data_IF_977813702685
#
_entry.id   IF_977813702685
#
_cell.length_a   1.000
_cell.length_b   1.000
_cell.length_c   1.000
_cell.angle_alpha   90.00
_cell.angle_beta   90.00
_cell.angle_gamma   90.00
#
_symmetry.space_group_name_H-M   'P 1'
#
loop_
_entity.id
_entity.type
_entity.pdbx_description
1 polymer ?
#
# COMPACT_ATOMS: atom_id res chain seq x y z
N UNK A 1 -16.39 -12.23 -13.67
CA UNK A 1 -16.99 -13.55 -13.73
C UNK A 1 -17.07 -14.39 -15.01
N UNK A 2 -16.50 -15.60 -14.57
CA UNK A 2 -16.82 -16.29 -15.86
C UNK A 2 -17.71 -17.28 -16.25
N UNK A 3 -18.55 -16.79 -17.45
CA UNK A 3 -20.18 -17.57 -17.71
C UNK A 3 -19.45 -18.70 -17.96
N UNK A 4 -20.83 -20.01 -17.82
CA UNK A 4 -20.72 -21.14 -18.11
C UNK A 4 -20.84 -21.25 -19.15
N UNK A 5 -20.59 -22.62 -19.47
CA UNK A 5 -20.58 -22.61 -21.43
C UNK A 5 -21.49 -22.93 -21.97
N UNK A 6 -22.07 -21.95 -22.87
CA UNK A 6 -23.51 -21.76 -23.93
C UNK A 6 -23.93 -20.67 -23.78
N UNK A 7 -23.22 -19.35 -22.58
CA UNK A 7 -23.50 -18.29 -22.17
C UNK A 7 -22.48 -17.26 -22.77
N UNK A 8 -22.45 -15.96 -23.72
CA UNK A 8 -21.66 -15.02 -23.68
C UNK A 8 -21.39 -14.37 -22.53
N UNK A 9 -21.24 -13.75 -21.88
CA UNK A 9 -21.22 -12.61 -21.09
C UNK A 9 -20.17 -10.96 -21.14
N UNK A 10 -20.66 -9.96 -21.45
CA UNK A 10 -20.35 -8.89 -21.25
C UNK A 10 -20.07 -8.17 -20.27
N UNK A 11 -18.90 -7.61 -19.75
CA UNK A 11 -18.74 -6.67 -19.23
C UNK A 11 -19.01 -5.52 -19.73
N UNK A 12 -20.11 -4.50 -19.31
CA UNK A 12 -19.83 -3.05 -19.70
C UNK A 12 -18.31 -2.53 -18.77
N UNK A 13 -17.97 -0.89 -19.34
CA UNK A 13 -17.08 -0.51 -18.16
C UNK A 13 -17.99 -0.30 -16.94
N UNK A 14 -16.98 -0.17 -15.49
CA UNK A 14 -17.49 0.01 -14.38
C UNK A 14 -17.79 1.36 -14.60
N UNK A 15 -19.01 2.17 -14.12
CA UNK A 15 -19.11 3.72 -13.43
C UNK A 15 -18.96 3.68 -12.49
N UNK A 16 -18.09 5.48 -12.16
CA UNK A 16 -17.80 5.67 -10.70
C UNK A 16 -18.45 6.76 -10.80
N UNK A 17 -19.52 7.05 -9.51
CA UNK A 17 -20.02 8.23 -8.83
C UNK A 17 -19.57 8.43 -7.47
N UNK A 18 -19.13 9.55 -7.19
CA UNK A 18 -19.08 10.19 -5.74
C UNK A 18 -19.51 11.27 -5.77
N UNK A 19 -20.68 11.07 -4.53
CA UNK A 19 -21.41 12.09 -3.95
C UNK A 19 -20.26 12.92 -3.16
N UNK A 20 -19.81 14.05 -2.87
CA UNK A 20 -19.40 14.90 -2.14
C UNK A 20 -20.53 15.64 -1.10
N UNK A 21 -21.60 15.89 -0.44
CA UNK A 21 -22.43 16.06 0.24
C UNK A 21 -22.05 16.06 1.81
N UNK A 22 -22.25 16.77 2.18
CA UNK A 22 -22.41 17.51 3.97
C UNK A 22 -21.00 17.63 4.44
N UNK A 23 -21.25 16.25 4.99
CA UNK A 23 -20.19 15.56 5.80
C UNK A 23 -19.48 13.98 5.46
N UNK A 24 -19.75 13.48 4.81
CA UNK A 24 -19.22 12.24 4.26
C UNK A 24 -19.00 11.97 2.97
N UNK A 25 -18.21 11.31 2.27
CA UNK A 25 -17.90 10.83 0.88
C UNK A 25 -18.70 9.68 1.19
N UNK A 26 -19.47 9.53 -0.30
CA UNK A 26 -19.91 8.32 -0.28
C UNK A 26 -19.47 8.23 -2.04
N UNK A 27 -18.75 6.76 -2.40
CA UNK A 27 -18.15 6.31 -3.47
C UNK A 27 -19.19 5.14 -4.10
N UNK A 28 -19.93 5.36 -5.17
CA UNK A 28 -20.27 4.30 -5.99
C UNK A 28 -20.27 3.69 -7.32
N UNK A 29 -19.93 2.56 -6.95
CA UNK A 29 -19.30 1.46 -8.01
C UNK A 29 -20.69 1.02 -8.96
N UNK A 30 -21.41 0.87 -10.34
CA UNK A 30 -21.85 0.58 -10.49
C UNK A 30 -21.36 -0.07 -12.09
N UNK A 31 -21.79 -1.93 -12.01
CA UNK A 31 -21.39 -2.41 -12.94
C UNK A 31 -22.24 -3.53 -13.22
N UNK A 32 -22.47 -3.50 -15.07
CA UNK A 32 -23.53 -3.93 -15.51
C UNK A 32 -22.44 -5.06 -16.43
N UNK A 33 -23.50 -6.19 -16.51
CA UNK A 33 -23.55 -7.29 -17.55
C UNK A 33 -24.05 -7.45 -18.34
N UNK A 34 -24.17 -7.80 -19.62
CA UNK A 34 -25.07 -8.84 -20.46
C UNK A 34 -24.31 -10.34 -20.45
N UNK A 35 -25.64 -10.97 -20.34
CA UNK A 35 -25.59 -12.38 -20.94
C UNK A 35 -26.44 -12.55 -21.99
N UNK A 36 -25.55 -12.93 -23.01
CA UNK A 36 -26.40 -13.79 -24.49
C UNK A 36 -26.03 -15.23 -24.25
N UNK A 37 -27.06 -15.77 -24.28
CA UNK A 37 -27.55 -17.24 -24.44
C UNK A 37 -27.54 -17.54 -25.76
N UNK A 38 -26.84 -18.93 -26.13
CA UNK A 38 -26.11 -18.89 -27.35
C UNK A 38 -26.83 -20.56 -28.16
N UNK A 39 -27.02 -21.24 -27.24
CA UNK A 39 -27.70 -23.01 -27.11
C UNK A 39 -29.38 -22.86 -26.47
N UNK A 40 -29.92 -23.29 -26.18
CA UNK A 40 -31.35 -23.58 -25.38
C UNK A 40 -30.72 -25.10 -24.56
N UNK A 41 -30.94 -24.49 -23.30
CA UNK A 41 -31.09 -24.86 -22.30
C UNK A 41 -30.96 -24.31 -20.95
N UNK A 42 -30.44 -25.16 -20.01
CA UNK A 42 -30.60 -24.45 -18.65
C UNK A 42 -29.17 -24.37 -17.94
N UNK A 43 -29.21 -22.88 -17.68
CA UNK A 43 -27.83 -22.55 -16.91
C UNK A 43 -28.15 -22.03 -15.71
N UNK A 44 -27.07 -22.07 -14.74
CA UNK A 44 -26.83 -21.58 -13.52
C UNK A 44 -25.52 -20.82 -13.42
N UNK A 45 -26.14 -19.64 -12.95
CA UNK A 45 -25.57 -18.14 -12.62
C UNK A 45 -24.67 -18.49 -11.01
N UNK A 46 -23.41 -18.33 -11.03
CA UNK A 46 -22.72 -19.08 -10.04
C UNK A 46 -23.42 -17.90 -8.89
N UNK A 47 -22.78 -18.48 -7.69
CA UNK A 47 -22.89 -17.32 -6.19
C UNK A 47 -21.46 -15.99 -6.75
N UNK A 48 -22.02 -14.74 -6.41
CA UNK A 48 -21.13 -13.62 -6.27
C UNK A 48 -20.97 -13.34 -5.20
N UNK A 49 -19.77 -13.53 -4.44
CA UNK A 49 -19.03 -12.59 -3.59
C UNK A 49 -18.39 -11.70 -3.54
N UNK A 50 -18.81 -10.88 -2.39
CA UNK A 50 -17.60 -9.52 -2.65
C UNK A 50 -17.50 -9.31 -1.48
N UNK A 51 -16.28 -9.11 -0.99
CA UNK A 51 -15.35 -8.96 0.70
C UNK A 51 -15.34 -7.35 0.97
N UNK A 52 -16.13 -6.82 1.54
CA UNK A 52 -16.07 -5.45 2.38
C UNK A 52 -15.60 -5.12 3.65
N UNK A 53 -14.99 -3.70 4.24
CA UNK A 53 -15.12 -3.25 5.34
C UNK A 53 -16.35 -3.04 6.15
N UNK A 54 -17.00 -3.03 6.82
CA UNK A 54 -17.80 -2.41 7.41
C UNK A 54 -17.38 -1.48 8.22
N UNK A 55 -17.45 -0.14 7.82
CA UNK A 55 -17.07 1.02 9.17
C UNK A 55 -18.18 1.35 10.13
N UNK A 56 -19.24 0.28 10.34
CA UNK A 56 -20.55 0.58 11.48
C UNK A 56 -19.96 -0.75 12.36
N UNK A 57 -19.58 -1.92 11.70
CA UNK A 57 -19.42 -3.05 12.57
C UNK A 57 -17.42 -3.20 12.73
N UNK A 58 -17.03 -2.10 12.15
CA UNK A 58 -15.28 -1.96 12.24
C UNK A 58 -14.68 -3.35 11.79
N UNK A 59 -15.22 -4.46 10.88
CA UNK A 59 -14.55 -5.82 10.44
C UNK A 59 -14.99 -6.03 9.23
N UNK A 60 -14.10 -7.00 8.72
CA UNK A 60 -14.45 -7.57 7.26
C UNK A 60 -15.79 -8.07 7.35
N UNK A 61 -16.19 -7.96 6.32
CA UNK A 61 -18.07 -8.69 5.66
C UNK A 61 -17.64 -9.17 4.54
N UNK A 62 -18.95 -9.85 4.69
CA UNK A 62 -18.93 -10.45 2.84
C UNK A 62 -20.60 -10.20 2.32
N UNK A 63 -20.42 -9.52 1.72
CA UNK A 63 -22.30 -9.71 0.74
C UNK A 63 -22.41 -10.65 -0.47
N UNK A 64 -23.23 -11.69 -0.31
CA UNK A 64 -22.83 -12.89 -0.96
C UNK A 64 -24.70 -12.76 -2.03
N UNK A 65 -24.65 -13.12 -3.10
CA UNK A 65 -25.91 -12.98 -4.07
C UNK A 65 -26.09 -14.53 -4.32
N UNK A 66 -26.80 -15.29 -4.07
CA UNK A 66 -27.09 -17.06 -4.79
C UNK A 66 -26.87 -17.16 -5.95
N UNK A 67 -27.06 -18.70 -6.33
CA UNK A 67 -26.75 -18.78 -7.44
C UNK A 67 -28.16 -18.89 -7.70
N UNK A 68 -28.57 -18.45 -9.03
CA UNK A 68 -29.48 -18.13 -10.04
C UNK A 68 -29.85 -19.14 -11.32
N UNK A 69 -30.75 -20.19 -11.35
CA UNK A 69 -30.66 -21.13 -12.75
C UNK A 69 -31.77 -20.05 -13.63
N UNK A 70 -31.33 -19.90 -14.85
CA UNK A 70 -31.76 -19.32 -16.49
C UNK A 70 -32.14 -20.73 -17.06
N UNK A 71 -33.17 -20.50 -17.36
CA UNK A 71 -33.91 -21.32 -19.16
C UNK A 71 -33.63 -20.79 -20.20
N UNK A 72 -32.44 -21.04 -20.82
CA UNK A 72 -33.02 -20.25 -22.51
C UNK A 72 -33.71 -21.18 -23.44
N UNK A 73 -34.99 -20.95 -23.86
CA UNK A 73 -35.44 -21.11 -24.77
C UNK A 73 -35.06 -20.36 -26.01
N UNK A 74 -34.81 -21.32 -27.01
CA UNK A 74 -34.82 -21.02 -28.42
C UNK A 74 -33.95 -21.99 -29.79
N UNK A 75 -34.41 -21.72 -31.11
CA UNK A 75 -33.61 -22.15 -32.26
C UNK A 75 -31.92 -22.69 -31.83
N UNK A 76 -31.60 -22.21 -31.34
CA UNK A 76 -30.28 -22.71 -31.09
C UNK A 76 -29.54 -24.45 -31.14
N UNK A 77 -28.50 -24.86 -31.76
CA UNK A 77 -28.17 -26.67 -31.68
C UNK A 77 -27.78 -26.86 -30.04
N UNK A 78 -28.60 -27.74 -29.85
CA UNK A 78 -28.85 -28.21 -28.41
C UNK A 78 -27.26 -28.71 -27.97
N UNK A 79 -26.66 -28.63 -26.98
CA UNK A 79 -25.55 -29.29 -26.05
C UNK A 79 -25.26 -30.32 -26.13
N UNK A 80 -24.33 -31.16 -26.51
CA UNK A 80 -23.60 -32.36 -26.61
C UNK A 80 -23.78 -33.11 -25.23
N UNK A 81 -24.22 -33.91 -24.91
CA UNK A 81 -24.68 -34.62 -23.28
C UNK A 81 -23.03 -34.90 -23.00
N UNK A 82 -23.08 -34.90 -21.75
CA UNK A 82 -21.42 -35.76 -21.24
C UNK A 82 -21.68 -36.60 -20.28
N UNK A 83 -21.31 -37.97 -21.59
CA UNK A 83 -21.99 -39.45 -20.58
C UNK A 83 -20.36 -39.54 -20.16
N UNK A 84 -20.16 -40.43 -18.85
CA UNK A 84 -18.63 -40.29 -18.39
C UNK A 84 -18.78 -42.00 -19.13
N UNK A 85 -17.55 -42.38 -19.61
CA UNK A 85 -16.98 -43.29 -20.19
C UNK A 85 -16.05 -44.19 -19.04
N UNK A 86 -16.86 -45.76 -18.68
CA UNK A 86 -15.42 -45.98 -17.83
C UNK A 86 -15.14 -47.44 -18.48
N UNK A 87 -13.98 -47.23 -18.19
CA UNK A 87 -12.86 -49.12 -18.20
C UNK A 87 -11.89 -49.30 -19.19
N UNK A 88 -10.83 -49.18 -18.74
CA UNK A 88 -9.95 -50.60 -19.49
C UNK A 88 -9.02 -50.46 -18.34
N UNK A 89 -8.47 -51.76 -17.84
CA UNK A 89 -8.01 -52.06 -17.20
C UNK A 89 -7.13 -53.34 -17.50
N UNK A 90 -5.53 -53.37 -18.09
CA UNK A 90 -4.93 -53.83 -18.07
C UNK A 90 -3.46 -54.35 -17.32
N UNK A 91 -3.78 -55.55 -16.97
CA UNK A 91 -2.48 -56.26 -15.97
C UNK A 91 -1.28 -56.68 -16.60
N UNK A 92 -0.04 -56.09 -15.75
CA UNK A 92 1.76 -57.37 -15.46
C UNK A 92 1.40 -58.14 -16.25
N UNK A 93 2.86 -57.82 -17.07
CA UNK A 93 4.01 -59.09 -16.76
C UNK A 93 5.03 -58.68 -17.34
N UNK A 94 6.25 -58.91 -16.61
CA UNK A 94 7.62 -59.64 -17.60
C UNK A 94 7.87 -60.57 -16.88
N UNK A 95 8.06 -62.53 -17.42
CA UNK A 95 9.51 -62.91 -17.03
C UNK A 95 9.98 -63.44 -18.00
N UNK A 96 11.60 -63.69 -17.15
CA UNK A 96 12.34 -64.48 -17.54
C UNK A 96 13.32 -64.09 -17.89
N UNK A 97 14.64 -64.53 -17.41
CA UNK A 97 15.01 -65.77 -16.81
C UNK A 97 16.29 -66.03 -16.65
N UNK A 98 16.78 -66.39 -15.97
CA UNK A 98 18.38 -67.52 -15.91
C UNK A 98 19.61 -66.38 -15.62
N UNK A 99 20.91 -66.92 -14.81
CA UNK A 99 20.84 -67.66 -13.42
C UNK A 99 22.40 -67.74 -13.61
N UNK A 100 22.44 -67.99 -12.27
CA UNK A 100 23.75 -68.46 -11.10
C UNK A 100 24.69 -68.57 -11.58
N UNK A 101 26.07 -68.47 -10.30
CA UNK A 101 26.90 -69.12 -9.97
C UNK A 101 28.20 -68.40 -10.30
N UNK A 102 29.31 -67.71 -9.24
CA UNK A 102 29.98 -67.94 -8.52
C UNK A 102 31.19 -67.49 -7.93
N UNK A 103 31.36 -67.29 -6.95
CA UNK A 103 32.51 -67.02 -6.38
C UNK A 103 33.91 -67.22 -6.84
N UNK A 104 34.83 -65.81 -6.92
CA UNK A 104 36.53 -66.28 -6.53
C UNK A 104 37.16 -64.99 -5.90
N UNK A 105 38.24 -65.06 -5.02
CA UNK A 105 38.63 -64.03 -4.60
C UNK A 105 40.12 -63.84 -5.39
N UNK A 106 40.71 -62.60 -5.23
CA UNK A 106 42.01 -62.73 -5.70
C UNK A 106 42.15 -60.94 -5.40
N UNK A 107 42.77 -60.88 -4.17
CA UNK A 107 44.38 -59.92 -3.73
C UNK A 107 44.67 -59.50 -4.67
N UNK A 108 45.83 -58.75 -5.30
CA UNK A 108 46.88 -57.40 -4.41
C UNK A 108 46.70 -56.35 -5.74
N UNK A 109 47.28 -55.48 -5.24
CA UNK A 109 47.52 -53.61 -5.08
C UNK A 109 47.88 -52.84 -6.18
N UNK A 110 47.84 -51.87 -5.90
CA UNK A 110 48.04 -50.72 -6.32
C UNK A 110 47.62 -49.99 -7.61
N UNK A 111 47.08 -48.64 -7.78
CA UNK A 111 47.19 -48.03 -8.45
C UNK A 111 46.27 -46.81 -7.34
N UNK A 112 47.62 -45.45 -6.86
CA UNK A 112 47.67 -44.17 -6.72
C UNK A 112 46.09 -43.56 -6.42
N UNK A 113 46.25 -43.00 -5.10
CA UNK A 113 45.48 -42.03 -4.62
C UNK A 113 45.13 -40.85 -5.18
N UNK A 114 43.62 -40.57 -5.87
CA UNK A 114 43.04 -39.03 -5.90
C UNK A 114 43.75 -38.39 -4.47
N UNK A 115 44.42 -37.81 -4.58
CA UNK A 115 44.42 -36.47 -3.33
C UNK A 115 43.01 -35.71 -3.24
N UNK A 116 42.25 -36.78 -2.12
CA UNK A 116 40.97 -36.23 -1.11
C UNK A 116 41.20 -35.19 -0.49
N UNK A 117 42.61 -33.79 -0.94
CA UNK A 117 43.10 -32.72 -0.07
C UNK A 117 42.15 -31.22 -1.26
N UNK A 118 42.10 -31.77 -2.25
CA UNK A 118 41.83 -30.59 -3.43
C UNK A 118 39.83 -30.33 -3.35
N UNK A 119 39.31 -31.42 -3.46
CA UNK A 119 37.58 -31.56 -2.90
C UNK A 119 37.20 -31.19 -2.00
N UNK A 120 38.39 -31.54 -0.40
CA UNK A 120 37.68 -31.09 0.47
C UNK A 120 38.07 -29.71 0.57
N UNK A 121 38.94 -29.18 0.11
CA UNK A 121 39.38 -27.66 -0.09
C UNK A 121 38.06 -26.79 -0.74
N UNK A 122 37.81 -27.40 -1.86
CA UNK A 122 36.37 -26.34 -2.09
C UNK A 122 34.99 -26.37 -2.02
N UNK A 123 34.97 -27.49 -1.10
CA UNK A 123 33.83 -27.28 -0.27
C UNK A 123 33.95 -26.32 0.97
N UNK A 124 34.74 -26.13 1.75
CA UNK A 124 35.54 -25.30 2.50
C UNK A 124 35.43 -23.40 2.18
N UNK A 125 36.02 -23.38 0.18
CA UNK A 125 35.53 -22.31 -0.62
C UNK A 125 34.30 -22.09 -0.54
N UNK A 126 33.45 -22.69 -0.84
CA UNK A 126 32.10 -23.33 -1.48
C UNK A 126 31.03 -22.50 -0.20
N UNK A 127 31.49 -23.12 1.12
CA UNK A 127 30.78 -22.73 2.51
C UNK A 127 30.69 -21.27 3.07
N UNK A 128 32.48 -20.62 2.55
CA UNK A 128 32.42 -19.20 2.76
C UNK A 128 31.97 -18.47 2.31
N UNK A 129 31.77 -18.96 0.58
CA UNK A 129 31.45 -17.83 -0.39
C UNK A 129 29.73 -17.97 0.46
N UNK A 130 28.80 -19.19 0.42
CA UNK A 130 27.51 -19.19 0.92
C UNK A 130 27.37 -18.26 2.02
N UNK A 131 27.83 -18.63 3.52
CA UNK A 131 28.14 -17.37 4.80
C UNK A 131 28.03 -16.09 4.19
N UNK A 132 29.68 -15.40 3.41
CA UNK A 132 29.38 -14.46 3.02
C UNK A 132 28.10 -13.52 2.47
N UNK A 133 27.37 -14.21 1.26
CA UNK A 133 26.40 -14.15 0.87
C UNK A 133 25.50 -14.09 1.61
N UNK A 134 25.45 -14.79 2.29
CA UNK A 134 24.63 -14.79 3.74
C UNK A 134 24.73 -14.03 4.32
N UNK A 135 25.41 -13.50 4.83
CA UNK A 135 25.86 -11.69 5.54
C UNK A 135 25.91 -10.82 4.79
N UNK A 136 26.39 -10.75 3.59
CA UNK A 136 25.66 -9.34 2.84
C UNK A 136 24.24 -9.65 2.30
N UNK A 137 24.02 -10.44 2.25
CA UNK A 137 22.27 -10.26 1.79
C UNK A 137 21.25 -9.95 2.93
N UNK A 138 21.59 -10.41 4.28
CA UNK A 138 21.15 -10.45 5.53
C UNK A 138 21.75 -8.78 5.83
N UNK A 139 22.49 -8.51 5.60
CA UNK A 139 23.24 -6.79 5.66
C UNK A 139 22.63 -6.36 5.31
N UNK A 140 21.95 -6.45 3.44
CA UNK A 140 21.37 -5.78 2.58
C UNK A 140 19.83 -5.77 2.99
N UNK A 141 19.55 -6.82 3.54
CA UNK A 141 17.87 -7.23 4.06
C UNK A 141 18.05 -6.06 5.38
N UNK A 142 18.76 -5.85 6.33
CA UNK A 142 18.82 -5.40 7.49
C UNK A 142 18.85 -3.20 6.94
N UNK A 143 20.01 -3.34 6.26
CA UNK A 143 20.03 -1.97 5.65
C UNK A 143 18.78 -1.17 4.78
N UNK A 144 18.28 -2.32 4.13
CA UNK A 144 17.07 -2.49 3.25
C UNK A 144 15.65 -2.11 4.54
N UNK A 145 15.93 -3.24 5.72
CA UNK A 145 14.54 -2.43 6.21
C UNK A 145 14.87 -1.63 7.24
N UNK A 146 16.07 -1.21 7.39
CA UNK A 146 16.73 0.26 8.29
C UNK A 146 15.70 1.75 7.25
N UNK A 147 15.69 1.57 5.54
CA UNK A 147 15.33 1.59 4.44
C UNK A 147 14.09 1.89 4.62
N UNK A 148 13.63 0.85 4.82
CA UNK A 148 11.79 0.33 4.88
C UNK A 148 11.19 0.50 5.71
N UNK A 149 11.87 1.56 7.15
CA UNK A 149 11.15 1.64 7.99
C UNK A 149 10.54 2.83 8.20
N UNK A 150 10.05 3.22 7.09
CA UNK A 150 9.19 4.53 6.61
C UNK A 150 7.67 3.86 6.24
N UNK A 151 7.16 2.94 7.15
CA UNK A 151 5.41 2.69 6.97
C UNK A 151 5.29 2.61 8.86
N UNK A 152 5.15 3.49 9.75
CA UNK A 152 4.12 3.47 10.84
C UNK A 152 5.01 4.38 11.57
N UNK A 153 5.18 5.54 12.07
CA UNK A 153 4.76 6.61 12.97
C UNK A 153 4.40 6.29 13.98
N UNK A 154 4.30 5.16 14.36
CA UNK A 154 3.97 5.39 15.93
C UNK A 154 4.02 6.99 16.56
N UNK A 155 2.67 7.17 17.09
CA UNK A 155 2.74 8.37 17.73
C UNK A 155 3.67 8.50 19.05
N UNK A 156 5.01 8.75 18.37
CA UNK A 156 6.35 8.91 19.37
C UNK A 156 5.49 10.60 20.43
N UNK A 157 4.49 10.48 21.05
CA UNK A 157 4.53 11.13 22.51
C UNK A 157 5.84 11.82 22.73
N UNK A 158 6.48 12.51 21.79
CA UNK A 158 7.62 12.94 21.95
C UNK A 158 6.93 15.17 22.17
N UNK A 159 7.07 15.45 23.49
CA UNK A 159 6.53 16.52 23.95
C UNK A 159 7.72 17.39 23.03
N UNK A 160 7.72 17.42 22.05
CA UNK A 160 8.81 18.45 21.16
C UNK A 160 7.46 19.20 20.28
N UNK A 161 7.24 20.46 20.61
CA UNK A 161 6.54 21.00 19.93
C UNK A 161 6.47 21.02 18.65
N UNK A 162 5.09 20.80 18.26
CA UNK A 162 4.86 20.57 16.61
C UNK A 162 5.46 21.53 15.73
N UNK A 163 5.58 22.68 16.02
CA UNK A 163 6.79 23.58 15.50
C UNK A 163 8.40 23.19 15.72
N UNK A 164 8.70 22.92 16.43
CA UNK A 164 10.39 22.03 16.60
C UNK A 164 10.28 21.03 15.33
N UNK A 165 9.62 20.39 15.40
CA UNK A 165 9.55 19.19 14.68
C UNK A 165 9.76 19.62 13.09
N UNK A 166 8.86 20.64 12.66
CA UNK A 166 8.61 21.28 11.37
C UNK A 166 9.96 22.30 11.23
N UNK A 167 10.08 22.74 12.07
CA UNK A 167 11.99 23.28 12.06
C UNK A 167 13.18 22.07 11.67
N UNK A 168 12.88 21.43 11.60
CA UNK A 168 14.12 20.29 12.16
C UNK A 168 13.54 19.73 10.56
N UNK A 169 12.89 19.31 10.17
CA UNK A 169 12.10 19.04 8.87
C UNK A 169 12.93 19.83 7.65
N UNK A 170 12.36 21.09 7.84
CA UNK A 170 12.61 21.64 7.05
C UNK A 170 14.56 21.94 7.05
N UNK A 171 15.12 21.80 7.98
CA UNK A 171 16.56 21.98 7.81
C UNK A 171 17.06 20.82 7.46
N UNK A 172 16.22 19.92 7.60
CA UNK A 172 17.12 18.63 6.78
C UNK A 172 16.84 18.38 5.46
N UNK A 173 15.87 19.55 4.79
CA UNK A 173 14.67 19.64 3.18
C UNK A 173 14.21 18.17 3.28
N UNK A 174 13.38 17.63 4.33
CA UNK A 174 12.49 16.71 4.14
C UNK A 174 11.83 17.00 4.10
N UNK A 175 10.93 16.94 2.88
CA UNK A 175 9.09 17.20 2.08
C UNK A 175 8.48 16.69 3.15
N UNK A 176 8.87 14.75 3.24
CA UNK A 176 7.74 14.55 4.05
C UNK A 176 7.61 14.64 5.10
N UNK A 177 8.89 14.72 6.30
CA UNK A 177 8.94 15.20 7.22
C UNK A 177 8.08 16.07 7.97
N UNK A 178 8.33 17.39 6.99
CA UNK A 178 7.58 18.35 6.93
C UNK A 178 6.27 18.72 6.89
N UNK A 179 5.83 17.97 5.35
CA UNK A 179 4.18 17.51 5.53
C UNK A 179 3.67 17.16 7.02
N UNK A 180 4.23 16.24 7.48
CA UNK A 180 3.83 15.63 8.80
C UNK A 180 3.65 16.64 9.90
N UNK A 181 4.61 17.02 9.85
CA UNK A 181 5.15 18.21 11.22
C UNK A 181 4.04 19.89 11.09
N UNK A 182 3.71 19.79 9.94
CA UNK A 182 2.70 20.84 9.63
C UNK A 182 1.55 20.34 9.96
N UNK A 183 1.11 19.25 9.43
CA UNK A 183 -0.31 18.66 9.89
C UNK A 183 -0.28 18.51 11.56
N UNK A 184 0.68 18.28 12.42
CA UNK A 184 0.51 18.02 13.70
C UNK A 184 0.37 19.40 14.07
N UNK A 185 1.13 20.19 13.62
CA UNK A 185 0.93 21.97 14.15
C UNK A 185 -0.51 22.47 13.82
N UNK A 186 -0.49 22.02 12.76
CA UNK A 186 -2.42 21.87 12.14
C UNK A 186 -3.29 21.73 13.48
N UNK A 187 -3.32 20.79 14.20
CA UNK A 187 -4.11 19.96 14.61
C UNK A 187 -4.30 20.54 16.16
N UNK A 188 -2.23 20.67 16.72
CA UNK A 188 -2.52 20.97 18.08
C UNK A 188 -2.77 22.56 18.48
N UNK A 189 -2.11 23.40 17.80
CA UNK A 189 -2.00 25.24 17.72
C UNK A 189 -3.23 25.55 17.25
N UNK A 190 -3.89 25.26 16.14
CA UNK A 190 -4.24 26.21 15.02
C UNK A 190 -6.07 25.44 15.08
N UNK A 191 -6.17 24.27 15.66
CA UNK A 191 -7.84 23.71 15.80
C UNK A 191 -8.16 23.48 14.66
N UNK A 192 -7.81 23.79 13.71
CA UNK A 192 -8.82 24.18 12.41
C UNK A 192 -9.25 22.82 11.74
N UNK A 193 -10.73 22.75 11.78
CA UNK A 193 -11.65 21.33 11.35
C UNK A 193 -12.46 21.76 10.21
N UNK A 194 -11.59 21.15 9.42
CA UNK A 194 -10.45 19.85 9.38
C UNK A 194 -9.61 20.29 9.60
N UNK A 195 -8.56 19.45 9.67
CA UNK A 195 -7.00 19.71 10.06
C UNK A 195 -6.45 19.36 8.96
N UNK A 196 -6.69 19.96 7.89
CA UNK A 196 -5.73 19.64 6.53
C UNK A 196 -5.38 21.17 6.52
N UNK A 197 -3.97 20.41 5.32
CA UNK A 197 -3.29 21.76 4.98
C UNK A 197 -4.24 22.47 3.96
N UNK A 198 -5.39 22.14 3.16
CA UNK A 198 -6.36 22.82 2.64
C UNK A 198 -6.91 23.58 3.21
N UNK A 199 -7.29 23.84 4.38
CA UNK A 199 -7.75 24.37 5.54
C UNK A 199 -6.58 25.69 5.64
N UNK A 200 -5.43 25.46 6.06
CA UNK A 200 -4.54 26.08 6.05
C UNK A 200 -4.40 27.14 4.86
N UNK A 201 -4.37 26.47 4.05
CA UNK A 201 -4.08 26.82 2.64
C UNK A 201 -5.38 28.10 2.16
N UNK A 202 -6.67 27.47 2.40
CA UNK A 202 -7.75 28.90 2.62
C UNK A 202 -7.49 30.32 3.41
N UNK A 203 -6.67 29.91 4.34
CA UNK A 203 -6.68 31.03 5.46
C UNK A 203 -5.02 31.53 5.64
N UNK A 204 -4.22 31.34 4.91
CA UNK A 204 -2.70 31.78 4.31
C UNK A 204 -2.74 32.83 3.53
N UNK A 205 -1.35 33.27 4.06
CA UNK A 205 -1.57 34.60 3.23
C UNK A 205 -0.45 33.92 1.88
N UNK A 206 -0.43 35.13 0.91
CA UNK A 206 0.27 34.70 -0.73
C UNK A 206 1.45 33.59 -0.53
N UNK A 207 2.76 34.00 0.03
CA UNK A 207 4.02 33.54 0.44
C UNK A 207 3.49 32.11 1.19
N UNK A 208 2.85 32.22 1.66
CA UNK A 208 2.12 30.50 2.60
C UNK A 208 1.82 29.65 1.44
N UNK A 209 0.63 30.25 0.94
CA UNK A 209 0.62 29.34 -0.37
C UNK A 209 0.81 28.86 -1.22
N UNK A 210 2.08 29.64 -1.84
CA UNK A 210 3.01 29.26 -2.76
C UNK A 210 4.02 28.22 -2.06
N UNK A 211 4.42 28.32 -1.11
CA UNK A 211 5.25 27.32 0.17
C UNK A 211 5.15 25.62 -0.17
N UNK A 212 3.58 25.94 0.14
CA UNK A 212 3.30 25.10 0.18
C UNK A 212 2.56 24.18 -1.07
N UNK A 213 2.05 25.09 -2.13
CA UNK A 213 2.22 24.49 -3.43
C UNK A 213 3.23 23.79 -3.91
N UNK A 214 5.09 24.54 -3.86
CA UNK A 214 6.10 23.86 -3.65
C UNK A 214 6.09 22.49 -3.26
N UNK A 215 6.03 22.46 -1.61
CA UNK A 215 5.98 21.50 -1.39
C UNK A 215 5.07 20.12 -1.49
N UNK A 216 4.06 20.60 -1.89
CA UNK A 216 2.73 19.58 -2.45
C UNK A 216 3.63 19.05 -3.97
N UNK A 217 3.91 19.98 -4.94
CA UNK A 217 4.37 19.46 -5.90
C UNK A 217 5.36 18.61 -5.60
N UNK A 218 6.50 18.39 -5.01
CA UNK A 218 7.79 17.71 -4.62
C UNK A 218 7.29 16.38 -4.54
N UNK A 219 6.04 16.61 -3.57
CA UNK A 219 5.48 15.32 -2.64
C UNK A 219 4.96 14.45 -3.91
N UNK A 220 4.31 15.06 -4.93
CA UNK A 220 2.91 14.56 -5.27
C UNK A 220 2.93 14.56 -6.69
N UNK A 221 3.65 15.63 -7.00
CA UNK A 221 3.90 15.61 -8.60
C UNK A 221 5.49 14.94 -9.47
N UNK A 222 5.74 14.61 -10.31
CA UNK A 222 6.76 13.73 -10.71
C UNK A 222 7.85 14.90 -11.31
N UNK A 223 8.63 15.76 -10.60
CA UNK A 223 9.16 17.26 -10.52
C UNK A 223 10.58 16.87 -9.98
N UNK A 224 11.69 17.18 -10.95
CA UNK A 224 13.32 17.32 -10.70
C UNK A 224 13.16 18.94 -9.51
N UNK A 225 11.64 19.44 -9.05
CA UNK A 225 12.43 20.40 -8.89
C UNK A 225 13.14 20.02 -7.37
N UNK A 226 14.11 20.56 -6.75
CA UNK A 226 14.93 20.64 -5.44
C UNK A 226 14.21 21.60 -4.41
N UNK A 227 13.07 20.63 -3.46
CA UNK A 227 12.25 21.39 -2.35
C UNK A 227 13.30 22.18 -1.12
N UNK A 228 13.14 23.50 -1.13
CA UNK A 228 14.06 23.99 -0.24
C UNK A 228 13.19 24.52 1.11
N UNK A 229 13.56 23.36 2.38
CA UNK A 229 12.49 23.97 3.69
C UNK A 229 12.63 25.06 4.21
N UNK A 230 13.89 26.21 3.72
CA UNK A 230 13.72 27.08 5.18
C UNK A 230 12.74 27.94 4.00
N UNK A 231 13.04 28.08 2.44
CA UNK A 231 10.93 28.92 2.28
C UNK A 231 9.98 28.76 3.16
N UNK A 232 9.71 27.30 3.33
CA UNK A 232 7.96 27.14 4.17
C UNK A 232 8.60 27.14 5.41
N UNK A 233 9.47 27.33 6.16
CA UNK A 233 10.01 27.78 7.54
C UNK A 233 10.05 29.46 7.72
N UNK A 234 10.34 30.34 6.66
CA UNK A 234 10.30 31.84 6.57
C UNK A 234 8.38 31.83 6.54
N UNK A 235 7.70 31.28 5.65
CA UNK A 235 6.34 31.45 5.57
C UNK A 235 5.74 31.28 6.54
N UNK A 236 5.81 30.17 6.84
CA UNK A 236 5.34 30.10 8.62
C UNK A 236 5.72 30.92 9.66
N UNK A 237 7.22 31.00 9.70
CA UNK A 237 7.26 32.31 10.85
C UNK A 237 6.53 33.59 10.60
N UNK A 238 6.67 34.54 9.32
CA UNK A 238 5.85 35.33 8.86
C UNK A 238 4.26 35.45 9.44
N UNK A 239 3.44 33.81 9.04
CA UNK A 239 1.78 33.72 9.52
C UNK A 239 1.99 33.89 10.92
N UNK A 240 2.76 33.19 11.79
CA UNK A 240 2.49 33.87 13.04
C UNK A 240 2.83 35.01 13.38
N UNK A 241 3.69 35.55 12.78
CA UNK A 241 3.90 37.02 13.08
C UNK A 241 2.75 37.81 13.06
N UNK A 242 1.99 37.34 11.99
CA UNK A 242 0.72 38.24 11.82
C UNK A 242 -0.49 37.77 12.57
N UNK A 243 -0.44 36.89 12.62
CA UNK A 243 -1.38 36.35 13.72
C UNK A 243 -1.44 36.55 15.15
N UNK A 244 -0.25 36.78 15.52
CA UNK A 244 -0.18 37.95 16.83
C UNK A 244 -0.12 39.04 16.86
N UNK A 245 -0.49 40.11 15.61
CA UNK A 245 -0.95 41.91 15.30
C UNK A 245 -2.11 41.46 15.22
N UNK A 246 -2.52 40.29 14.73
CA UNK A 246 -4.43 40.62 14.89
C UNK A 246 -5.45 40.61 16.10
N UNK A 247 -4.65 39.97 16.85
CA UNK A 247 -5.31 39.46 17.79
C UNK A 247 -5.08 41.12 18.93
N UNK A 248 -4.38 42.21 18.57
CA UNK A 248 -3.93 43.47 19.36
C UNK A 248 -5.43 44.34 18.61
N UNK A 249 -6.41 43.85 17.26
CA UNK A 249 -7.25 44.68 16.30
C UNK A 249 -8.44 44.28 17.24
N UNK A 250 -9.30 43.84 18.17
CA UNK A 250 -10.28 44.01 18.89
C UNK A 250 -10.53 44.21 19.98
N UNK A 251 -9.80 46.21 20.21
CA UNK A 251 -10.24 46.85 21.45
C UNK A 251 -10.93 48.20 20.88
N UNK A 252 -11.98 48.45 20.82
CA UNK A 252 -12.90 49.40 20.71
C UNK A 252 -12.17 50.75 21.35
N UNK A 253 -11.81 51.83 20.43
CA UNK A 253 -12.17 53.37 21.20
C UNK A 253 -11.09 53.45 22.52
N UNK A 254 -10.05 53.94 21.95
CA UNK A 254 -9.48 55.31 21.73
C UNK A 254 -10.61 56.41 23.35
N UNK A 255 -10.49 55.90 24.54
CA UNK A 255 -10.76 57.10 25.58
C UNK A 255 -9.88 56.50 27.28
N UNK A 256 -8.78 57.16 27.09
CA UNK A 256 -8.19 57.33 28.20
C UNK A 256 -6.63 57.27 27.94
N UNK A 257 -5.67 58.31 27.79
CA UNK A 257 -5.28 58.81 28.13
C UNK A 257 -5.11 59.35 29.33
N UNK A 258 -4.72 58.68 30.55
CA UNK A 258 -4.38 59.09 31.78
C UNK A 258 -3.07 58.62 32.37
N UNK A 259 -2.11 59.00 31.98
CA UNK A 259 -0.68 58.59 32.59
C UNK A 259 -1.14 58.98 33.75
N UNK A 260 -0.63 57.82 34.95
CA UNK A 260 -0.53 57.23 36.34
C UNK A 260 0.29 56.48 36.55
N UNK A 261 1.28 56.74 36.72
CA UNK A 261 2.28 56.30 37.13
C UNK A 261 2.82 56.58 38.75
N UNK A 262 3.37 56.21 39.77
CA UNK A 262 2.83 56.90 41.15
C UNK A 262 4.69 57.06 41.44
N UNK A 263 4.42 57.99 42.78
CA UNK A 263 5.33 57.54 43.71
C UNK A 263 5.81 58.74 44.42
N UNK A 264 5.30 58.16 45.93
CA UNK A 264 5.70 59.09 47.22
C UNK A 264 7.42 59.90 47.34
N UNK A 265 7.17 60.85 47.40
CA UNK A 265 8.44 61.24 48.50
C UNK A 265 7.96 63.37 48.75
#
# INVERSE_FOLDING_TARGET
>A
MKPPMGIKGYANQPEFRNDLGGNSVIGMREEKWVLMGTADGNYVLPEISVDWWDLKAKKMQTARIEPSALTVTGLGQSQPSSDPNPAAKANTEPAANNGLLTATEERVPSSQAPNTSIFKSWLFIALIALVVISLVGLGAWLFKRKSKATAINTLAKTSIAPLQALKQACQSNDAQAAFQGLQAWIREDLQLSPATIATLRAKADLPLKQALDDLSTVLYASTTHVWEGEELWQAVQNYLHHQSTDSTTSSPSNLGLVELYPSES
#
